data_IF_243723251435
#
_entry.id   IF_243723251435
#
_cell.length_a   1.000
_cell.length_b   1.000
_cell.length_c   1.000
_cell.angle_alpha   90.00
_cell.angle_beta   90.00
_cell.angle_gamma   90.00
#
_symmetry.space_group_name_H-M   'P 1'
#
loop_
_entity.id
_entity.type
_entity.pdbx_description
1 polymer ?
#
# COMPACT_ATOMS: atom_id res chain seq x y z
N UNK A 1 -24.37 2.72 9.91
CA UNK A 1 -23.37 2.39 8.85
C UNK A 1 -23.82 1.85 7.75
N UNK A 2 -23.84 1.82 6.46
CA UNK A 2 -23.95 1.06 5.30
C UNK A 2 -23.71 -0.38 5.34
N UNK A 3 -24.45 -1.38 4.80
CA UNK A 3 -24.23 -2.47 5.08
C UNK A 3 -23.05 -2.96 3.66
N UNK A 4 -22.08 -3.81 3.98
CA UNK A 4 -20.74 -4.28 3.72
C UNK A 4 -20.78 -4.36 2.02
N UNK A 5 -21.75 -4.87 1.60
CA UNK A 5 -22.56 -5.29 0.24
C UNK A 5 -22.97 -4.09 -0.59
N UNK A 6 -23.06 -2.74 0.00
CA UNK A 6 -23.40 -1.75 -0.29
C UNK A 6 -22.35 -1.56 -1.85
N UNK A 7 -23.09 -0.49 -2.91
CA UNK A 7 -21.88 0.25 -3.77
C UNK A 7 -21.38 0.93 -2.84
N UNK A 8 -21.65 1.72 -2.34
CA UNK A 8 -21.11 2.60 -1.31
C UNK A 8 -19.69 2.37 -0.42
N UNK A 9 -19.29 1.11 -0.06
CA UNK A 9 -18.81 -0.05 0.47
C UNK A 9 -17.65 -0.15 -0.44
N UNK A 10 -18.08 -1.03 -1.88
CA UNK A 10 -17.35 -1.29 -2.67
C UNK A 10 -16.37 -0.04 -3.20
N UNK A 11 -17.40 1.10 -2.98
CA UNK A 11 -16.08 2.24 -3.75
C UNK A 11 -15.10 2.78 -2.64
N UNK A 12 -15.24 2.54 -1.71
CA UNK A 12 -14.60 2.58 -0.55
C UNK A 12 -13.07 3.01 -0.58
N UNK A 13 -12.09 1.79 -1.53
CA UNK A 13 -11.08 1.90 -1.86
C UNK A 13 -10.52 3.57 -2.92
N UNK A 14 -11.74 3.39 -4.03
CA UNK A 14 -11.32 4.59 -4.12
C UNK A 14 -11.19 5.78 -4.03
N UNK A 15 -12.37 6.06 -3.72
CA UNK A 15 -12.48 7.17 -2.66
C UNK A 15 -11.00 7.57 -1.56
N UNK A 16 -10.46 6.58 -1.26
CA UNK A 16 -9.56 6.61 -0.29
C UNK A 16 -8.30 6.92 -0.94
N UNK A 17 -7.60 6.60 -2.51
CA UNK A 17 -6.99 7.22 -3.39
C UNK A 17 -7.30 8.21 -3.78
N UNK A 18 -8.50 8.79 -3.90
CA UNK A 18 -8.62 10.47 -3.75
C UNK A 18 -8.11 11.54 -2.90
N UNK A 19 -8.53 10.70 -1.34
CA UNK A 19 -8.20 11.82 -0.32
C UNK A 19 -7.03 11.02 -0.17
N UNK A 20 -6.00 10.24 -0.68
CA UNK A 20 -4.50 10.44 -0.16
C UNK A 20 -4.01 11.48 -0.89
N UNK A 21 -4.48 11.48 -2.38
CA UNK A 21 -3.93 13.01 -3.36
C UNK A 21 -4.29 14.13 -3.24
N UNK A 22 -5.61 14.34 -2.35
CA UNK A 22 -5.66 15.50 -1.97
C UNK A 22 -5.03 15.87 -0.42
N UNK A 23 -4.97 14.47 0.09
CA UNK A 23 -3.86 15.12 1.76
C UNK A 23 -2.22 15.29 0.75
N UNK A 24 -2.16 14.39 0.17
CA UNK A 24 -0.56 14.94 -0.71
C UNK A 24 -0.42 16.00 -1.53
N UNK A 25 -1.38 17.00 -1.90
CA UNK A 25 -1.13 17.88 -2.26
C UNK A 25 -1.07 18.72 -0.67
N UNK A 26 -1.85 18.59 0.03
CA UNK A 26 -1.85 19.41 1.05
C UNK A 26 -0.46 19.56 1.51
N UNK A 27 0.59 18.27 1.87
CA UNK A 27 1.80 18.24 2.42
C UNK A 27 2.67 18.57 1.49
N UNK A 28 2.49 18.93 0.21
CA UNK A 28 3.85 19.54 -0.80
C UNK A 28 3.30 20.93 -0.71
N UNK A 29 2.19 21.10 -0.31
CA UNK A 29 2.09 23.05 -0.14
C UNK A 29 3.18 23.01 1.18
N UNK A 30 2.90 22.14 2.83
CA UNK A 30 3.84 22.57 3.88
C UNK A 30 4.79 21.69 4.10
N UNK A 31 5.81 21.33 2.43
CA UNK A 31 6.67 20.92 2.20
C UNK A 31 8.16 21.80 2.76
N UNK A 32 7.96 22.65 2.36
CA UNK A 32 9.29 23.72 2.55
C UNK A 32 9.20 24.19 4.11
N UNK A 33 8.14 24.44 5.04
CA UNK A 33 8.16 24.57 6.44
C UNK A 33 8.43 23.32 7.01
N UNK A 34 8.34 22.30 6.61
CA UNK A 34 8.16 20.92 7.31
C UNK A 34 9.75 20.74 6.81
N UNK A 35 10.75 20.88 6.02
CA UNK A 35 11.82 20.92 5.90
C UNK A 35 13.11 21.86 6.19
N UNK A 36 12.72 22.87 6.66
CA UNK A 36 13.76 23.95 6.87
C UNK A 36 13.66 23.95 8.58
N UNK A 37 12.60 23.82 9.21
CA UNK A 37 12.02 23.55 10.97
C UNK A 37 13.07 22.31 11.44
N UNK A 38 13.35 22.65 12.25
CA UNK A 38 14.06 21.96 13.18
C UNK A 38 13.97 20.50 13.72
N UNK A 39 12.76 20.71 14.15
CA UNK A 39 11.53 19.72 14.54
C UNK A 39 10.48 19.66 13.68
N UNK A 40 10.53 19.77 11.95
CA UNK A 40 9.51 20.03 11.49
C UNK A 40 8.95 18.77 11.27
N UNK A 41 9.47 17.34 11.13
CA UNK A 41 8.97 16.21 11.74
C UNK A 41 7.54 15.81 12.75
N UNK A 42 8.46 16.35 14.19
CA UNK A 42 7.53 16.32 15.05
C UNK A 42 6.19 17.70 14.96
N UNK A 43 6.72 18.37 14.37
CA UNK A 43 5.34 19.63 13.94
C UNK A 43 4.25 18.91 12.98
N UNK A 44 4.86 18.07 11.80
CA UNK A 44 3.62 17.28 11.28
C UNK A 44 3.07 16.23 11.80
N UNK A 45 3.72 15.18 12.92
CA UNK A 45 3.24 14.30 13.50
C UNK A 45 2.24 14.92 14.53
N UNK A 46 2.12 15.64 15.06
CA UNK A 46 1.63 16.55 16.23
C UNK A 46 0.46 16.92 15.55
N UNK A 47 0.74 17.67 14.01
CA UNK A 47 -0.44 18.09 13.72
C UNK A 47 -1.45 17.02 13.11
N UNK A 48 -0.87 16.43 12.46
CA UNK A 48 -1.79 14.42 11.96
C UNK A 48 -2.38 14.58 12.76
N UNK A 49 -1.54 13.66 13.73
CA UNK A 49 -1.68 13.00 14.98
C UNK A 49 -3.31 13.58 15.74
N UNK A 50 -3.25 15.15 16.11
CA UNK A 50 -3.92 15.61 17.12
C UNK A 50 -5.28 16.08 16.20
N UNK A 51 -5.23 16.82 14.73
CA UNK A 51 -6.48 17.00 14.10
C UNK A 51 -6.63 15.95 13.33
N UNK A 52 -6.04 14.90 12.75
CA UNK A 52 -6.08 13.48 11.71
C UNK A 52 -6.83 12.62 12.58
N UNK A 53 -6.55 12.42 13.86
CA UNK A 53 -6.75 11.55 14.70
C UNK A 53 -7.51 11.39 15.78
N UNK A 54 -7.23 12.65 16.63
CA UNK A 54 -7.39 12.74 18.02
C UNK A 54 -8.84 13.67 17.80
N UNK A 55 -8.68 14.75 17.46
CA UNK A 55 -9.76 15.69 16.80
C UNK A 55 -10.58 15.34 15.44
N UNK A 56 -10.62 14.37 14.81
CA UNK A 56 -11.65 13.97 13.98
C UNK A 56 -12.82 14.15 13.90
N UNK A 57 -13.26 14.94 13.02
CA UNK A 57 -15.01 14.99 12.66
C UNK A 57 -15.86 14.12 12.49
N UNK A 58 -15.12 13.04 12.78
CA UNK A 58 -15.97 11.72 12.86
C UNK A 58 -16.04 10.55 14.13
N UNK A 59 -16.72 10.21 14.27
CA UNK A 59 -16.44 9.02 15.37
C UNK A 59 -15.28 7.74 14.91
N UNK A 60 -14.25 8.28 15.05
CA UNK A 60 -13.23 7.44 14.56
C UNK A 60 -12.68 6.27 15.74
N UNK A 61 -12.92 5.22 15.57
CA UNK A 61 -11.48 4.79 16.69
C UNK A 61 -10.45 4.98 17.28
N UNK A 62 -10.19 5.86 18.65
CA UNK A 62 -9.24 6.24 19.13
C UNK A 62 -9.13 7.88 18.85
N UNK A 63 -10.63 7.78 18.58
CA UNK A 63 -10.84 9.51 18.69
C UNK A 63 -11.31 10.00 19.67
N UNK A 64 -11.47 11.55 19.77
CA UNK A 64 -12.61 11.62 21.48
C UNK A 64 -14.11 11.24 20.72
N UNK A 65 -14.00 11.57 19.79
CA UNK A 65 -16.10 11.41 19.15
C UNK A 65 -16.14 10.25 19.46
N UNK A 66 -15.03 9.24 18.93
CA UNK A 66 -15.12 7.65 18.78
C UNK A 66 -15.71 7.27 20.10
N UNK A 67 -14.30 7.89 20.77
CA UNK A 67 -15.07 7.29 22.83
C UNK A 67 -16.14 7.81 23.07
N UNK A 68 -16.89 9.36 22.58
CA UNK A 68 -18.40 9.55 23.32
C UNK A 68 -19.11 9.15 22.55
N UNK A 69 -19.08 8.81 21.06
CA UNK A 69 -20.65 8.48 20.34
C UNK A 69 -20.55 7.27 19.87
N UNK A 70 -19.46 6.15 20.17
CA UNK A 70 -19.95 4.82 19.45
C UNK A 70 -19.90 4.22 20.81
N UNK A 71 -20.48 2.75 20.47
CA UNK A 71 -20.72 1.44 21.99
C UNK A 71 -19.54 0.86 21.67
N UNK A 72 -18.30 1.07 21.25
CA UNK A 72 -17.30 0.43 20.92
C UNK A 72 -16.35 0.98 22.46
N UNK A 73 -16.30 -0.93 23.35
CA UNK A 73 -15.23 -0.25 24.88
C UNK A 73 -14.23 0.38 24.56
N UNK A 74 -13.82 0.95 25.84
CA UNK A 74 -12.93 1.97 25.84
C UNK A 74 -11.72 1.59 25.73
N UNK A 75 -11.47 -0.24 26.21
CA UNK A 75 -10.64 -0.40 25.76
C UNK A 75 -9.69 -1.09 24.57
N UNK A 76 -10.94 -1.12 23.80
CA UNK A 76 -10.67 -0.86 21.97
C UNK A 76 -9.48 0.27 21.64
N UNK A 77 -10.53 1.32 21.95
CA UNK A 77 -9.74 2.54 21.79
C UNK A 77 -8.11 2.60 22.46
N UNK A 78 -8.49 1.94 23.67
CA UNK A 78 -6.75 2.18 24.46
C UNK A 78 -5.60 1.46 23.51
N UNK A 79 -6.22 -0.20 23.23
CA UNK A 79 -5.47 -1.12 22.35
C UNK A 79 -5.16 -0.45 20.79
N UNK A 80 -5.83 0.25 20.28
CA UNK A 80 -5.55 0.50 18.92
C UNK A 80 -4.53 2.12 18.94
N UNK A 81 -5.09 2.86 20.24
CA UNK A 81 -4.20 4.25 19.91
C UNK A 81 -2.51 3.80 19.67
N UNK A 82 -1.56 2.36 20.30
CA UNK A 82 -0.21 2.65 20.32
C UNK A 82 0.10 2.71 18.67
N UNK A 83 -0.97 1.83 18.34
CA UNK A 83 -0.52 1.33 16.58
C UNK A 83 -0.66 2.55 15.75
N UNK A 84 -1.82 3.74 16.22
CA UNK A 84 -2.03 4.91 15.29
C UNK A 84 -1.00 5.49 15.58
N UNK A 85 -0.53 5.84 17.18
CA UNK A 85 0.79 6.46 17.08
C UNK A 85 1.70 6.18 16.12
N UNK A 86 1.97 4.92 16.46
CA UNK A 86 3.57 4.44 15.73
C UNK A 86 3.13 4.69 14.14
N UNK A 87 2.22 4.24 13.25
CA UNK A 87 1.54 4.35 12.17
C UNK A 87 1.73 5.89 12.22
N UNK A 88 1.54 7.18 12.15
CA UNK A 88 1.77 8.57 12.36
C UNK A 88 2.84 8.64 12.23
N UNK A 89 3.76 8.34 13.38
CA UNK A 89 4.91 9.01 13.34
C UNK A 89 5.95 8.74 12.30
N UNK A 90 5.76 7.00 11.58
CA UNK A 90 6.57 6.92 11.02
C UNK A 90 6.76 7.20 9.32
N UNK A 91 5.10 7.53 9.41
CA UNK A 91 4.26 8.22 8.57
C UNK A 91 5.26 9.75 8.11
N UNK A 92 4.80 10.46 9.47
CA UNK A 92 5.57 12.14 9.23
C UNK A 92 7.04 11.83 9.44
N UNK A 93 7.75 10.88 9.98
CA UNK A 93 9.15 10.61 9.55
C UNK A 93 9.71 10.08 8.50
N UNK A 94 8.77 9.45 7.73
CA UNK A 94 8.77 9.25 5.99
C UNK A 94 8.72 10.46 5.31
N UNK A 95 7.72 11.14 5.25
CA UNK A 95 7.49 12.38 4.78
C UNK A 95 8.67 13.65 5.22
N UNK A 96 9.21 13.51 5.84
CA UNK A 96 10.02 14.55 6.34
C UNK A 96 11.32 14.07 5.82
N UNK A 97 11.78 12.98 5.65
CA UNK A 97 13.13 12.19 5.41
C UNK A 97 12.90 12.26 4.20
N UNK A 98 12.05 12.18 2.65
CA UNK A 98 12.09 11.37 2.17
C UNK A 98 12.69 11.53 0.67
N UNK A 99 13.38 13.55 1.26
CA UNK A 99 14.63 14.00 0.40
C UNK A 99 15.68 13.96 0.53
N UNK A 100 16.24 13.55 1.74
CA UNK A 100 17.79 12.73 2.50
C UNK A 100 17.70 11.50 1.86
N UNK A 101 16.41 10.58 2.03
CA UNK A 101 16.27 9.35 1.57
C UNK A 101 16.79 8.86 0.04
N UNK A 102 16.21 10.11 -0.80
CA UNK A 102 15.99 10.15 -2.46
C UNK A 102 17.74 10.45 -2.39
N UNK A 103 18.46 11.49 -1.54
CA UNK A 103 19.83 11.78 -1.97
C UNK A 103 20.83 10.41 -1.53
N UNK A 104 20.01 9.80 -0.83
CA UNK A 104 21.16 8.46 -0.21
C UNK A 104 20.84 7.15 -0.73
N UNK A 105 20.29 6.67 -1.42
CA UNK A 105 19.27 5.67 -2.22
C UNK A 105 19.98 5.59 -3.39
N UNK A 106 20.95 4.68 -3.85
CA UNK A 106 21.15 4.12 -5.26
C UNK A 106 20.17 4.49 -6.54
N UNK A 107 20.33 4.62 -7.41
CA UNK A 107 19.04 4.60 -8.44
C UNK A 107 18.86 3.31 -8.79
N UNK A 108 19.73 2.10 -8.41
CA UNK A 108 19.26 0.62 -8.87
C UNK A 108 18.39 0.44 -7.60
N UNK A 109 18.48 1.08 -5.94
CA UNK A 109 17.86 0.86 -4.93
C UNK A 109 16.06 1.34 -5.31
N UNK A 110 16.17 2.74 -5.71
CA UNK A 110 15.19 3.67 -6.10
C UNK A 110 14.14 2.80 -7.15
N UNK A 111 14.97 2.20 -8.25
CA UNK A 111 14.15 1.67 -9.58
C UNK A 111 13.23 0.18 -8.43
N UNK A 112 14.02 -0.57 -8.05
CA UNK A 112 13.66 -1.84 -7.24
C UNK A 112 12.40 -1.60 -6.43
N UNK A 113 12.68 -0.61 -5.58
CA UNK A 113 11.91 -0.05 -4.43
C UNK A 113 10.30 0.89 -4.87
N UNK A 114 10.33 1.17 -6.58
CA UNK A 114 9.17 1.82 -6.96
C UNK A 114 8.48 0.80 -7.61
N UNK A 115 9.14 -0.52 -8.35
CA UNK A 115 9.07 -1.50 -8.97
C UNK A 115 7.84 -2.37 -8.28
N UNK A 116 8.36 -2.36 -6.44
CA UNK A 116 7.95 -3.54 -5.14
C UNK A 116 6.54 -2.56 -4.53
N UNK A 117 6.42 -1.35 -4.80
CA UNK A 117 5.37 -0.24 -4.47
C UNK A 117 3.94 -0.48 -5.73
N UNK A 118 4.65 -0.52 -6.79
CA UNK A 118 3.41 -0.70 -8.47
C UNK A 118 3.15 -2.43 -7.91
N UNK A 119 3.69 -3.17 -7.74
CA UNK A 119 3.92 -4.56 -7.77
C UNK A 119 2.88 -4.98 -6.53
N UNK A 120 2.91 -4.06 -5.24
CA UNK A 120 2.22 -4.42 -4.08
C UNK A 120 0.60 -3.77 -4.11
N UNK A 121 0.90 -2.44 -4.59
CA UNK A 121 -0.16 -1.93 -5.04
C UNK A 121 -1.26 -2.46 -5.89
N UNK A 122 -0.72 -2.94 -6.68
CA UNK A 122 -1.41 -3.45 -8.42
C UNK A 122 -1.64 -4.97 -8.14
N UNK A 123 -1.12 -5.76 -6.93
CA UNK A 123 -1.36 -6.39 -5.98
C UNK A 123 -2.99 -6.50 -5.68
N UNK A 124 -3.04 -5.73 -4.86
CA UNK A 124 -4.28 -5.24 -3.80
C UNK A 124 -5.48 -4.91 -4.47
N UNK A 125 -5.01 -3.62 -5.98
CA UNK A 125 -6.54 -3.85 -6.55
C UNK A 125 -6.48 -5.02 -7.49
N UNK A 126 -5.85 -5.44 -7.91
CA UNK A 126 -5.99 -6.69 -8.42
C UNK A 126 -7.15 -8.01 -7.44
N UNK A 127 -6.74 -7.85 -6.29
CA UNK A 127 -7.78 -8.61 -5.27
C UNK A 127 -9.35 -8.12 -5.26
N UNK A 128 -9.26 -6.80 -4.96
CA UNK A 128 -10.53 -5.94 -4.93
C UNK A 128 -11.29 -6.31 -6.55
N UNK A 129 -10.58 -6.24 -7.01
CA UNK A 129 -11.29 -6.53 -8.96
C UNK A 129 -11.73 -7.71 -8.61
N UNK A 130 -10.75 -8.68 -8.20
CA UNK A 130 -11.23 -10.29 -8.49
C UNK A 130 -12.58 -10.27 -6.97
N UNK A 131 -12.39 -9.88 -5.84
CA UNK A 131 -13.45 -9.72 -5.10
C UNK A 131 -14.89 -9.38 -5.59
N UNK A 132 -14.43 -8.35 -6.10
CA UNK A 132 -16.26 -7.72 -7.06
C UNK A 132 -16.46 -8.52 -8.07
N UNK A 133 -15.72 -9.30 -8.92
CA UNK A 133 -16.11 -10.04 -9.54
C UNK A 133 -16.47 -11.40 -9.37
N UNK A 134 -16.24 -11.97 -8.00
CA UNK A 134 -16.45 -13.17 -6.79
C UNK A 134 -17.67 -13.01 -6.46
N UNK A 135 -18.21 -11.49 -5.93
CA UNK A 135 -18.70 -11.27 -5.16
C UNK A 135 -18.15 -11.88 -3.45
N UNK A 136 -17.10 -11.94 -3.84
CA UNK A 136 -16.51 -12.12 -1.70
C UNK A 136 -16.10 -11.32 -1.32
N UNK A 137 -16.77 -11.60 0.13
CA UNK A 137 -16.41 -9.92 0.95
C UNK A 137 -14.84 -9.88 1.14
N UNK A 138 -14.06 -8.23 1.08
CA UNK A 138 -12.86 -7.86 0.89
C UNK A 138 -12.58 -7.93 2.26
N UNK A 139 -13.45 -7.70 3.28
CA UNK A 139 -12.68 -7.97 4.86
C UNK A 139 -12.54 -8.66 4.86
N UNK A 140 -13.10 -10.08 5.34
CA UNK A 140 -12.88 -11.31 5.92
C UNK A 140 -11.89 -12.14 5.20
N UNK A 141 -11.11 -11.50 3.85
CA UNK A 141 -9.93 -11.71 3.26
C UNK A 141 -8.74 -10.58 3.96
N UNK A 142 -9.43 -9.66 4.46
CA UNK A 142 -8.03 -8.49 4.58
C UNK A 142 -7.49 -9.14 6.25
N UNK A 143 -7.93 -9.67 7.11
CA UNK A 143 -7.68 -10.29 8.32
C UNK A 143 -6.18 -11.61 8.06
N UNK A 144 -6.78 -11.89 6.77
CA UNK A 144 -5.92 -13.25 6.85
C UNK A 144 -5.03 -13.27 7.07
N UNK A 145 -3.97 -13.94 7.99
CA UNK A 145 -2.43 -13.63 7.39
C UNK A 145 -1.58 -14.84 6.27
N UNK A 146 -2.57 -15.48 5.88
CA UNK A 146 -1.73 -16.41 4.83
C UNK A 146 -1.76 -15.07 4.00
N UNK A 147 -2.70 -13.85 3.34
CA UNK A 147 -2.91 -13.13 2.44
C UNK A 147 -1.56 -11.99 2.43
N UNK A 148 -1.34 -11.45 4.02
CA UNK A 148 -0.34 -10.67 4.64
C UNK A 148 1.22 -11.54 3.94
N UNK A 149 1.35 -12.97 4.17
CA UNK A 149 2.67 -13.82 4.22
C UNK A 149 2.69 -13.61 2.54
N UNK A 150 2.05 -14.08 1.35
CA UNK A 150 2.04 -14.14 0.11
C UNK A 150 1.91 -12.55 -0.55
N UNK A 151 1.78 -11.65 0.21
CA UNK A 151 2.16 -10.21 -0.46
C UNK A 151 3.63 -9.63 -0.01
N UNK A 152 3.60 -10.31 1.46
CA UNK A 152 5.10 -9.75 1.83
C UNK A 152 6.33 -10.64 0.92
N UNK A 153 5.86 -11.69 0.91
CA UNK A 153 7.00 -12.82 -0.07
C UNK A 153 6.79 -12.11 -1.58
N UNK A 154 5.67 -11.80 -2.13
CA UNK A 154 5.65 -11.30 -3.61
C UNK A 154 6.28 -10.25 -3.65
N UNK A 155 6.55 -9.09 -3.02
CA UNK A 155 7.25 -7.90 -2.52
C UNK A 155 8.75 -7.99 -2.71
N UNK A 156 8.92 -9.01 -1.66
CA UNK A 156 10.40 -9.45 -1.78
C UNK A 156 11.05 -9.70 -2.80
N UNK A 157 10.59 -10.68 -3.43
CA UNK A 157 11.20 -11.35 -4.80
C UNK A 157 10.79 -10.27 -5.81
N UNK A 158 9.67 -9.61 -5.86
CA UNK A 158 9.68 -8.54 -6.95
C UNK A 158 10.98 -7.30 -7.02
N UNK A 159 11.11 -6.90 -5.44
CA UNK A 159 12.71 -6.23 -5.04
C UNK A 159 13.87 -6.88 -5.48
N UNK A 160 14.13 -8.16 -5.28
CA UNK A 160 15.43 -8.62 -5.27
C UNK A 160 15.80 -8.92 -6.79
N UNK A 161 14.70 -9.40 -7.56
CA UNK A 161 14.33 -9.83 -9.06
C UNK A 161 14.70 -8.23 -9.85
N UNK A 162 14.39 -7.43 -8.80
CA UNK A 162 14.28 -5.90 -9.93
C UNK A 162 15.75 -5.31 -9.68
N UNK A 163 16.22 -5.34 -8.21
CA UNK A 163 17.42 -4.80 -8.11
C UNK A 163 18.42 -5.55 -8.63
N UNK A 164 18.19 -7.09 -8.72
CA UNK A 164 19.36 -7.97 -9.50
C UNK A 164 19.50 -7.37 -11.24
N UNK A 165 18.42 -7.08 -11.83
CA UNK A 165 18.30 -7.28 -13.11
C UNK A 165 18.83 -6.21 -13.37
N UNK A 166 17.85 -5.08 -12.38
CA UNK A 166 18.93 -2.98 -13.07
C UNK A 166 20.06 -3.63 -12.97
N UNK A 167 20.65 -3.76 -11.74
CA UNK A 167 22.26 -4.09 -11.39
C UNK A 167 23.22 -4.73 -12.52
N UNK A 168 22.64 -5.41 -12.96
CA UNK A 168 22.88 -5.99 -14.65
C UNK A 168 22.82 -6.06 -15.74
N UNK A 169 22.11 -4.62 -16.12
CA UNK A 169 21.45 -4.12 -17.11
C UNK A 169 21.86 -4.32 -18.05
N UNK A 170 23.64 -4.50 -18.58
CA UNK A 170 24.34 -4.81 -19.59
C UNK A 170 23.98 -5.89 -20.25
N UNK A 171 23.75 -6.95 -19.25
CA UNK A 171 24.15 -8.43 -19.35
C UNK A 171 22.74 -9.20 -19.24
N UNK A 172 21.91 -8.71 -18.68
CA UNK A 172 20.32 -9.62 -18.23
C UNK A 172 19.51 -9.79 -19.42
N UNK A 173 19.12 -10.64 -19.78
CA UNK A 173 17.45 -10.83 -20.78
C UNK A 173 16.57 -10.64 -20.19
N UNK A 174 15.70 -9.34 -21.13
CA UNK A 174 14.79 -8.70 -20.25
C UNK A 174 13.27 -9.45 -20.51
N UNK A 175 13.65 -10.29 -21.55
CA UNK A 175 12.76 -11.24 -21.68
C UNK A 175 12.21 -12.62 -20.49
N UNK A 176 13.71 -13.07 -19.96
CA UNK A 176 13.56 -13.42 -19.08
C UNK A 176 13.39 -12.97 -17.77
N UNK A 177 14.43 -11.70 -17.33
CA UNK A 177 13.09 -10.87 -16.50
C UNK A 177 11.62 -11.04 -15.82
N UNK A 178 11.22 -10.27 -17.22
CA UNK A 178 9.98 -9.84 -17.09
C UNK A 178 9.13 -11.13 -17.20
N UNK A 179 9.18 -12.44 -17.71
CA UNK A 179 8.93 -13.42 -17.63
C UNK A 179 8.95 -14.26 -15.97
N UNK A 180 9.99 -14.17 -15.66
CA UNK A 180 10.21 -14.60 -14.06
C UNK A 180 9.24 -13.53 -13.03
N UNK A 181 9.70 -12.13 -13.39
CA UNK A 181 8.68 -10.97 -12.70
C UNK A 181 7.41 -11.55 -12.58
N UNK A 182 6.80 -11.81 -13.69
CA UNK A 182 5.25 -12.62 -14.44
C UNK A 182 5.39 -13.62 -13.63
N UNK A 183 5.77 -14.63 -13.34
CA UNK A 183 5.58 -15.61 -12.89
C UNK A 183 5.15 -15.51 -10.50
N UNK A 184 6.03 -14.40 -10.35
CA UNK A 184 6.03 -13.93 -9.16
C UNK A 184 4.77 -13.69 -8.51
N UNK A 185 4.33 -12.29 -9.49
CA UNK A 185 3.70 -11.44 -9.54
C UNK A 185 1.87 -11.61 -9.84
N UNK A 186 2.22 -12.57 -10.49
CA UNK A 186 1.06 -13.01 -10.98
C UNK A 186 0.52 -14.52 -10.65
N UNK A 187 1.42 -15.47 -11.97
CA UNK A 187 1.47 -17.02 -11.58
C UNK A 187 1.65 -17.54 -10.22
N UNK A 188 2.39 -17.02 -9.50
CA UNK A 188 2.40 -17.88 -8.08
C UNK A 188 1.15 -16.77 -7.77
N UNK A 189 0.30 -16.15 -6.82
CA UNK A 189 -0.27 -16.11 -6.22
C UNK A 189 -1.92 -16.47 -7.26
N UNK A 190 -1.92 -16.59 -8.08
CA UNK A 190 -2.74 -17.47 -8.96
C UNK A 190 -3.36 -18.63 -8.29
N UNK A 191 -1.80 -19.46 -8.49
CA UNK A 191 -1.76 -20.60 -8.44
C UNK A 191 -2.07 -21.15 -6.85
N UNK A 192 -1.24 -20.17 -6.32
CA UNK A 192 -1.70 -20.54 -4.28
C UNK A 192 -3.13 -20.33 -4.04
N UNK A 193 -3.94 -19.51 -4.71
CA UNK A 193 -5.32 -19.02 -4.06
C UNK A 193 -6.16 -20.16 -5.11
N UNK A 194 -5.77 -21.27 -6.04
CA UNK A 194 -6.06 -22.48 -6.78
C UNK A 194 -6.08 -23.72 -5.94
N UNK A 195 -4.75 -23.59 -5.11
CA UNK A 195 -4.29 -24.84 -4.21
C UNK A 195 -4.71 -24.57 -2.77
N UNK A 196 -5.01 -23.29 -2.42
CA UNK A 196 -5.82 -23.03 -1.02
C UNK A 196 -7.35 -23.55 -1.31
N UNK A 197 -8.00 -23.73 -2.59
CA UNK A 197 -9.47 -23.44 -2.86
C UNK A 197 -9.96 -22.02 -1.97
N UNK A 198 -8.90 -21.18 -2.06
CA UNK A 198 -9.36 -19.98 -1.66
C UNK A 198 -10.42 -18.89 -2.90
N UNK A 199 -11.34 -18.49 -2.02
CA UNK A 199 -12.53 -17.49 -2.66
C UNK A 199 -12.29 -16.93 -4.06
N UNK A 200 -11.14 -16.79 -4.06
CA UNK A 200 -10.09 -15.23 -5.09
C UNK A 200 -10.04 -16.32 -6.06
N UNK A 201 -10.16 -17.84 -6.17
CA UNK A 201 -9.81 -18.42 -7.40
C UNK A 201 -10.56 -18.25 -8.47
N UNK A 202 -9.64 -17.63 -9.80
CA UNK A 202 -9.80 -17.46 -10.63
C UNK A 202 -9.22 -18.01 -12.27
N UNK A 203 -8.83 -17.85 -13.18
CA UNK A 203 -8.23 -18.16 -14.29
C UNK A 203 -8.00 -16.30 -14.41
N UNK A 204 -9.01 -15.44 -13.90
CA UNK A 204 -8.78 -14.00 -14.52
C UNK A 204 -7.49 -13.42 -13.53
N UNK A 205 -7.32 -14.10 -12.39
CA UNK A 205 -6.07 -13.70 -11.74
C UNK A 205 -4.90 -14.03 -12.34
N UNK A 206 -4.41 -14.41 -13.36
CA UNK A 206 -3.51 -14.84 -14.04
C UNK A 206 -3.36 -13.40 -14.89
N UNK A 207 -4.30 -12.38 -15.83
CA UNK A 207 -4.88 -11.57 -16.10
C UNK A 207 -4.63 -10.47 -15.49
N UNK A 208 -5.54 -10.32 -14.14
CA UNK A 208 -5.38 -8.79 -13.43
C UNK A 208 -4.47 -9.07 -12.91
N UNK A 209 -3.81 -9.95 -12.52
CA UNK A 209 -2.16 -9.39 -11.26
C UNK A 209 -1.13 -9.53 -12.49
N UNK A 210 -1.00 -9.92 -13.29
CA UNK A 210 -0.38 -9.36 -14.65
C UNK A 210 0.19 -8.05 -15.27
N UNK A 211 -1.01 -7.13 -14.99
CA UNK A 211 -1.08 -5.52 -15.46
C UNK A 211 0.04 -4.89 -14.79
N UNK A 212 0.36 -5.12 -13.23
CA UNK A 212 1.51 -4.80 -12.37
C UNK A 212 2.88 -4.66 -13.10
N UNK A 213 2.76 -5.88 -13.98
CA UNK A 213 4.09 -6.42 -14.59
C UNK A 213 4.44 -5.28 -15.72
N UNK A 214 3.33 -4.93 -16.46
CA UNK A 214 3.47 -4.28 -17.33
C UNK A 214 3.73 -3.19 -17.15
N UNK A 215 3.18 -2.59 -15.87
CA UNK A 215 3.27 -1.11 -15.31
C UNK A 215 4.67 -1.07 -15.34
N UNK A 216 5.37 -2.01 -14.49
CA UNK A 216 6.86 -2.06 -14.31
C UNK A 216 7.37 -1.99 -15.38
N UNK A 217 7.22 -2.80 -16.44
CA UNK A 217 8.18 -2.84 -17.89
C UNK A 217 7.95 -1.15 -18.29
N UNK A 218 6.77 -0.64 -18.57
CA UNK A 218 6.58 0.95 -19.07
C UNK A 218 7.53 1.91 -18.07
N UNK A 219 7.32 1.50 -16.73
CA UNK A 219 8.65 2.44 -16.02
C UNK A 219 9.72 2.00 -16.12
N UNK A 220 10.24 1.26 -15.96
CA UNK A 220 11.78 1.16 -16.27
C UNK A 220 12.55 0.99 -17.29
N UNK A 221 11.12 0.77 -19.24
CA UNK A 221 11.39 1.46 -20.08
C UNK A 221 11.91 2.85 -20.74
N UNK A 222 10.74 3.39 -19.89
CA UNK A 222 11.11 5.37 -19.77
C UNK A 222 12.22 6.08 -19.04
N UNK A 223 12.95 5.18 -18.20
CA UNK A 223 13.58 5.31 -17.75
C UNK A 223 15.66 5.23 -17.79
N UNK A 224 15.45 4.10 -18.98
CA UNK A 224 16.83 3.62 -20.02
C UNK A 224 17.15 5.13 -20.32
#
# INVERSE_FOLDING_TARGET
MHPVDSANTLMGPLFQVIRGVIFGMVLLLLREYIRTEKLGFLKLYALIFVFGIINTPGPAPSSIEGMIYTQVPWMVHLKGAPEIMVQTFLFAWMVSGIDKLKKRLDETIKKALIATVICVVGYSIGGIIIAAIRQVEVASQASNIQSYITLGITGALCFALTYWYVKRQKTSNAIAYYGALYAICAAYPAIHNMVVDSPYKTPLAFIICGLPVVAIAIYLEKKK
#
